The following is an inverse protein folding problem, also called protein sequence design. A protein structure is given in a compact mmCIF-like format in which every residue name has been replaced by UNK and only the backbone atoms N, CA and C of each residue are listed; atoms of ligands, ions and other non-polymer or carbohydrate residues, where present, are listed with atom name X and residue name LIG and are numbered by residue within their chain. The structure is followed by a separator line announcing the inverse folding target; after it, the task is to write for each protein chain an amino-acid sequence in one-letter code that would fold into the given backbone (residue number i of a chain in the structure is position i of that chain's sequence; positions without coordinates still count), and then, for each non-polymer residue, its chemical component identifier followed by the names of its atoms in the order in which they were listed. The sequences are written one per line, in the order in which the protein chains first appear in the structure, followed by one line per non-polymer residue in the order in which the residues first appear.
data_IF_780687203184
#
_entry.id   IF_780687203184
#
_cell.length_a   1.000
_cell.length_b   1.000
_cell.length_c   1.000
_cell.angle_alpha   90.00
_cell.angle_beta   90.00
_cell.angle_gamma   90.00
#
_symmetry.space_group_name_H-M   'P 1'
#
loop_
_entity.id
_entity.type
_entity.pdbx_description
1 polymer ?
#
# COMPACT_ATOMS: atom_id res chain seq x y z
N UNK A 1 -11.66 1.66 6.20
CA UNK A 1 -10.31 2.70 5.55
C UNK A 1 -9.94 2.86 4.74
N UNK A 2 -9.74 4.40 4.14
CA UNK A 2 -9.74 5.15 2.94
C UNK A 2 -8.63 4.26 2.01
N UNK A 3 -8.88 4.14 1.06
CA UNK A 3 -7.75 3.36 -0.27
C UNK A 3 -6.77 4.00 -0.17
N UNK A 4 -6.54 4.84 0.33
CA UNK A 4 -5.00 5.67 0.67
C UNK A 4 -4.30 5.21 1.64
N UNK A 5 -4.93 4.91 2.66
CA UNK A 5 -4.65 3.86 3.98
C UNK A 5 -4.00 2.47 3.22
N UNK A 6 -5.06 2.23 2.80
CA UNK A 6 -4.12 0.77 1.91
C UNK A 6 -3.15 0.89 1.37
N UNK A 7 -3.00 1.94 0.51
CA UNK A 7 -1.80 1.82 -0.76
C UNK A 7 -0.68 1.90 0.00
N UNK A 8 -0.86 3.19 1.35
CA UNK A 8 0.56 3.44 1.94
C UNK A 8 0.94 1.83 2.93
N UNK A 9 -0.06 1.58 3.63
CA UNK A 9 0.08 0.26 4.16
C UNK A 9 0.36 -1.14 3.23
N UNK A 10 0.27 -1.32 2.36
CA UNK A 10 0.83 -2.01 1.38
C UNK A 10 2.19 -2.07 0.84
N UNK A 11 2.33 -0.49 0.57
CA UNK A 11 3.78 -0.17 0.39
C UNK A 11 4.93 -0.24 1.95
N UNK A 12 4.40 0.33 2.75
CA UNK A 12 5.47 0.16 3.81
C UNK A 12 5.26 -0.96 4.50
N UNK A 13 4.69 -1.47 4.62
CA UNK A 13 3.88 -2.93 6.08
C UNK A 13 5.15 -3.80 5.41
N UNK A 14 5.21 -3.88 4.19
CA UNK A 14 6.39 -5.24 3.67
C UNK A 14 7.84 -4.79 3.98
N UNK A 15 8.33 -3.47 4.00
CA UNK A 15 9.78 -3.12 4.13
C UNK A 15 9.76 -3.49 5.71
N UNK A 16 9.02 -2.96 6.43
CA UNK A 16 9.40 -2.56 8.06
C UNK A 16 9.36 -4.15 8.65
N UNK A 17 8.37 -4.95 7.66
CA UNK A 17 8.84 -6.45 8.00
C UNK A 17 10.12 -7.05 7.69
N UNK A 18 10.22 -6.69 6.15
CA UNK A 18 11.63 -6.90 5.74
C UNK A 18 12.65 -6.80 6.45
N UNK A 19 12.74 -5.65 7.59
CA UNK A 19 14.16 -4.77 7.91
C UNK A 19 14.10 -5.42 9.11
N UNK A 20 12.83 -5.73 9.98
CA UNK A 20 12.72 -6.39 11.25
C UNK A 20 12.94 -7.95 10.71
N UNK A 21 12.88 -8.42 9.93
CA UNK A 21 13.69 -9.89 9.44
C UNK A 21 14.69 -10.06 9.62
N UNK A 22 15.42 -8.80 8.74
CA UNK A 22 16.96 -8.70 8.30
C UNK A 22 17.56 -8.97 9.93
N UNK A 23 17.02 -7.41 10.83
CA UNK A 23 17.86 -7.55 12.09
C UNK A 23 17.43 -8.49 12.47
N UNK A 24 16.90 -9.22 12.88
CA UNK A 24 16.47 -10.77 13.82
C UNK A 24 17.51 -11.60 12.86
N UNK A 25 18.01 -11.76 11.47
CA UNK A 25 18.56 -12.87 10.99
C UNK A 25 20.16 -12.27 11.68
N UNK A 26 20.85 -10.77 10.89
CA UNK A 26 21.58 -10.63 11.58
C UNK A 26 22.55 -10.56 12.65
N UNK A 27 21.33 -10.38 13.86
CA UNK A 27 21.24 -10.72 15.44
C UNK A 27 21.89 -12.02 15.66
N UNK A 28 21.00 -12.94 15.29
CA UNK A 28 21.01 -14.54 15.07
C UNK A 28 22.37 -15.00 14.35
N UNK A 29 22.88 -14.44 13.72
CA UNK A 29 24.07 -14.99 12.90
C UNK A 29 25.11 -14.22 13.48
N UNK A 30 25.15 -13.18 14.32
CA UNK A 30 26.00 -12.32 15.21
C UNK A 30 26.54 -13.04 16.68
N UNK A 31 25.71 -13.73 16.78
CA UNK A 31 26.05 -14.29 18.33
C UNK A 31 26.34 -15.68 17.74
N UNK A 32 26.17 -17.08 16.60
CA UNK A 32 27.32 -17.56 16.40
C UNK A 32 28.08 -17.21 16.17
N UNK A 33 28.81 -16.00 15.10
CA UNK A 33 29.81 -16.01 15.19
C UNK A 33 30.32 -15.05 16.24
N UNK A 34 30.64 -14.39 16.86
CA UNK A 34 31.40 -14.22 18.70
C UNK A 34 31.67 -15.67 19.11
N UNK A 35 30.73 -16.27 19.51
CA UNK A 35 30.77 -17.84 19.47
C UNK A 35 32.30 -18.57 19.12
N UNK A 36 32.11 -18.52 17.73
CA UNK A 36 32.52 -19.23 16.64
C UNK A 36 34.52 -18.29 16.84
N UNK A 37 34.49 -17.09 16.76
CA UNK A 37 35.63 -16.03 16.59
C UNK A 37 35.71 -16.36 18.20
N UNK A 38 35.40 -16.65 19.01
CA UNK A 38 35.66 -16.75 20.99
C UNK A 38 36.59 -18.29 21.07
N UNK A 39 36.06 -19.54 20.42
CA UNK A 39 36.84 -20.85 20.67
C UNK A 39 38.27 -20.58 19.43
N UNK A 40 37.68 -19.92 18.61
CA UNK A 40 39.14 -19.84 17.15
C UNK A 40 40.50 -19.13 17.98
N UNK A 41 39.91 -18.03 18.84
CA UNK A 41 41.04 -17.56 19.41
C UNK A 41 41.87 -18.26 20.23
N UNK A 42 40.87 -18.48 21.26
CA UNK A 42 41.13 -19.46 22.52
C UNK A 42 41.50 -20.48 21.83
N UNK A 43 41.47 -21.50 21.18
CA UNK A 43 42.11 -22.66 20.39
C UNK A 43 43.48 -22.49 20.19
N UNK A 44 43.84 -20.88 19.01
CA UNK A 44 44.81 -20.75 18.51
C UNK A 44 45.85 -20.35 19.49
N UNK A 45 45.72 -19.58 20.63
CA UNK A 45 46.31 -18.97 21.94
C UNK A 45 46.92 -20.17 22.14
N UNK A 46 45.90 -21.40 22.79
CA UNK A 46 45.91 -22.63 23.60
C UNK A 46 47.21 -23.43 22.75
N UNK A 47 47.48 -23.64 21.56
CA UNK A 47 48.19 -24.12 20.50
C UNK A 47 49.39 -23.64 20.48
N UNK A 48 49.28 -22.51 20.25
CA UNK A 48 50.52 -21.32 20.45
C UNK A 48 51.63 -21.71 22.19
N UNK A 49 50.73 -21.89 23.08
CA UNK A 49 51.41 -21.68 24.23
C UNK A 49 51.73 -23.43 24.86
N UNK A 50 50.98 -24.20 24.33
CA UNK A 50 51.55 -25.64 24.04
C UNK A 50 52.67 -26.10 23.33
N UNK A 51 52.84 -25.73 21.73
CA UNK A 51 53.96 -25.65 21.57
C UNK A 51 55.24 -24.58 22.28
N UNK A 52 55.46 -23.64 22.65
CA UNK A 52 55.53 -22.96 23.71
C UNK A 52 56.22 -23.63 24.80
N UNK A 53 55.32 -24.04 25.65
CA UNK A 53 55.88 -25.04 27.07
C UNK A 53 56.79 -25.85 26.08
N UNK A 54 56.53 -26.87 25.08
CA UNK A 54 56.98 -28.04 24.98
C UNK A 54 58.61 -27.68 24.07
N UNK A 55 58.47 -26.59 23.57
CA UNK A 55 60.17 -26.00 23.70
C UNK A 55 60.53 -25.72 24.56
N UNK A 56 60.23 -25.10 25.53
CA UNK A 56 60.67 -24.75 27.09
C UNK A 56 61.39 -25.97 27.41
N UNK A 57 60.63 -27.18 27.81
CA UNK A 57 60.95 -28.28 28.11
C UNK A 57 61.93 -29.12 27.57
N UNK A 58 62.10 -28.74 26.25
CA UNK A 58 62.92 -29.92 25.17
C UNK A 58 64.61 -28.78 25.60
N UNK A 59 64.24 -27.48 25.66
CA UNK A 59 65.75 -26.52 26.05
C UNK A 59 66.11 -27.29 27.28
N UNK A 60 65.17 -27.15 28.67
CA UNK A 60 65.40 -27.81 30.01
C UNK A 60 65.91 -29.01 29.96
N UNK A 61 65.55 -29.76 29.01
CA UNK A 61 65.82 -31.57 29.04
C UNK A 61 67.32 -31.65 27.79
N UNK A 62 67.67 -30.25 27.41
CA UNK A 62 68.85 -30.46 26.49
C UNK A 62 69.86 -30.06 27.71
N UNK A 63 69.51 -29.18 28.53
CA UNK A 63 70.26 -28.95 29.24
C UNK A 63 71.06 -29.51 30.27
N UNK A 64 70.40 -30.86 30.68
CA UNK A 64 70.36 -31.88 31.77
C UNK A 64 71.39 -33.19 30.36
N UNK A 65 70.76 -33.35 29.39
CA UNK A 65 70.30 -34.34 28.67
C UNK A 65 72.37 -35.18 28.77
N UNK A 66 73.21 -34.39 28.80
CA UNK A 66 74.39 -35.39 29.07
C UNK A 66 74.81 -35.62 30.35
N UNK A 67 74.17 -35.36 31.29
CA UNK A 67 74.12 -36.15 32.96
C UNK A 67 73.01 -37.36 32.95
N UNK A 68 71.49 -37.33 31.98
CA UNK A 68 70.57 -38.03 31.83
C UNK A 68 71.29 -39.52 30.92
N UNK A 69 71.92 -39.39 29.85
CA UNK A 69 72.15 -39.50 28.55
C UNK A 69 73.50 -40.78 29.10
N UNK A 70 73.95 -40.02 29.59
CA UNK A 70 75.35 -40.76 30.66
C UNK A 70 74.70 -42.13 31.33
N UNK A 71 73.73 -42.78 31.55
CA UNK A 71 72.84 -43.90 32.27
C UNK A 71 73.42 -43.61 33.67
N UNK A 72 74.03 -42.55 34.19
CA UNK A 72 74.39 -42.47 35.54
C UNK A 72 73.07 -42.45 36.22
N UNK A 73 72.96 -42.61 37.58
CA UNK A 73 71.88 -42.70 38.23
C UNK A 73 72.26 -42.68 39.84
N UNK A 74 73.07 -42.19 40.33
CA UNK A 74 73.91 -41.47 41.56
C UNK A 74 73.35 -39.93 42.23
N UNK A 75 73.26 -40.07 43.15
CA UNK A 75 73.18 -38.45 43.73
C UNK A 75 73.59 -37.63 43.65
N UNK A 76 74.85 -37.49 43.13
CA UNK A 76 75.51 -36.74 42.88
C UNK A 76 75.42 -36.25 41.26
N UNK A 77 74.80 -37.17 40.69
CA UNK A 77 74.17 -36.78 39.29
C UNK A 77 73.02 -35.88 39.15
N UNK A 78 71.97 -36.91 39.90
CA UNK A 78 71.14 -35.94 40.22
C UNK A 78 71.12 -34.42 40.74
N UNK A 79 71.56 -34.76 41.76
CA UNK A 79 72.03 -32.78 42.41
C UNK A 79 72.78 -31.75 41.59
N UNK A 80 73.50 -32.63 40.88
CA UNK A 80 73.93 -31.52 39.28
C UNK A 80 73.02 -30.93 38.47
N UNK A 81 72.33 -32.22 37.93
CA UNK A 81 70.88 -32.21 37.29
C UNK A 81 69.93 -31.05 37.94
N UNK A 82 69.62 -31.11 39.48
CA UNK A 82 68.92 -30.02 40.05
C UNK A 82 69.20 -28.63 39.64
N UNK A 83 70.54 -28.92 40.01
CA UNK A 83 71.55 -27.54 39.97
C UNK A 83 71.46 -26.71 38.43
N UNK A 84 71.46 -27.79 37.98
CA UNK A 84 71.26 -26.62 36.36
C UNK A 84 69.94 -26.61 36.22
N UNK A 85 68.88 -27.15 36.29
CA UNK A 85 67.57 -26.88 35.61
C UNK A 85 67.09 -25.97 37.23
N UNK A 86 67.54 -25.36 38.26
CA UNK A 86 67.14 -24.97 38.99
C UNK A 86 67.72 -23.27 38.68
N UNK A 87 68.80 -23.17 37.66
CA UNK A 87 69.22 -21.64 36.96
C UNK A 87 68.14 -21.29 35.80
N UNK A 88 67.69 -22.41 35.72
CA UNK A 88 66.63 -21.96 33.89
C UNK A 88 65.64 -21.36 33.93
N UNK A 89 65.09 -20.68 34.13
CA UNK A 89 64.26 -19.30 33.85
C UNK A 89 64.09 -19.01 32.81
N UNK A 90 62.39 -18.59 32.31
CA UNK A 90 62.26 -17.89 30.77
C UNK A 90 61.02 -16.71 31.00
N UNK A 91 61.10 -15.89 30.49
CA UNK A 91 60.07 -14.80 30.80
C UNK A 91 60.14 -14.25 32.38
N UNK A 92 58.98 -13.48 32.59
CA UNK A 92 59.14 -13.15 33.96
C UNK A 92 58.65 -13.96 35.17
N UNK A 93 57.79 -14.85 34.95
CA UNK A 93 56.39 -15.55 35.78
C UNK A 93 57.87 -16.90 35.57
N UNK A 94 58.05 -17.80 34.26
CA UNK A 94 58.32 -18.85 33.59
C UNK A 94 59.69 -19.56 34.86
N UNK A 95 59.53 -21.03 34.92
CA UNK A 95 60.17 -21.92 35.83
C UNK A 95 60.05 -23.32 35.40
N UNK A 96 60.79 -23.85 35.78
CA UNK A 96 60.96 -25.17 35.60
C UNK A 96 60.45 -26.04 37.12
N UNK A 97 60.06 -26.77 37.28
CA UNK A 97 60.05 -27.28 38.48
C UNK A 97 60.19 -29.26 38.13
N UNK A 98 60.35 -29.78 39.14
CA UNK A 98 60.68 -31.17 39.51
C UNK A 98 60.05 -32.10 40.98
N UNK A 99 59.40 -32.85 40.86
CA UNK A 99 58.68 -33.80 41.63
C UNK A 99 59.33 -35.47 41.88
N UNK A 100 59.00 -35.88 42.22
CA UNK A 100 59.10 -37.71 42.79
C UNK A 100 57.83 -37.93 42.08
N UNK A 101 58.09 -39.50 41.93
CA UNK A 101 56.52 -40.41 41.37
C UNK A 101 55.62 -40.16 42.47
N UNK A 102 55.94 -39.93 43.92
CA UNK A 102 55.37 -39.71 45.07
C UNK A 102 54.67 -38.59 45.53
N UNK A 103 54.73 -37.69 44.44
CA UNK A 103 54.55 -36.03 44.57
C UNK A 103 55.26 -35.13 45.77
N UNK A 104 56.52 -35.88 46.27
CA UNK A 104 57.37 -34.56 46.60
C UNK A 104 58.36 -34.16 46.17
N UNK A 105 58.33 -32.41 46.30
CA UNK A 105 59.24 -31.41 45.29
C UNK A 105 60.40 -31.93 45.67
N UNK A 106 61.46 -32.14 44.49
CA UNK A 106 62.33 -31.84 44.82
C UNK A 106 63.32 -30.40 44.30
N UNK A 107 62.93 -29.67 43.43
CA UNK A 107 63.43 -28.97 42.89
C UNK A 107 61.92 -27.56 42.44
N UNK A 108 62.45 -26.42 43.03
CA UNK A 108 61.08 -25.30 42.52
C UNK A 108 61.92 -23.88 42.89
N UNK A 109 62.32 -23.25 42.10
CA UNK A 109 62.98 -22.26 42.21
C UNK A 109 62.25 -20.95 42.59
N UNK A 110 61.16 -20.57 42.52
CA UNK A 110 60.26 -19.62 42.71
C UNK A 110 59.85 -19.88 43.89
N UNK A 111 59.93 -20.74 44.65
CA UNK A 111 58.98 -21.47 46.01
C UNK A 111 59.55 -22.34 46.56
N UNK A 112 60.87 -22.70 47.11
CA UNK A 112 61.70 -22.86 47.26
C UNK A 112 61.40 -23.72 49.33
N UNK A 113 60.22 -22.63 49.45
CA UNK A 113 59.70 -23.52 50.92
C UNK A 113 58.52 -24.83 50.24
N UNK A 114 58.68 -24.76 49.26
CA UNK A 114 57.77 -26.62 48.67
C UNK A 114 58.67 -27.68 48.67
N UNK A 115 59.91 -27.41 48.54
CA UNK A 115 61.50 -28.37 48.33
C UNK A 115 61.29 -28.95 49.74
N UNK A 116 61.15 -30.75 49.10
CA UNK A 116 61.21 -31.32 50.24
C UNK A 116 59.88 -31.67 50.47
N UNK A 117 58.66 -31.47 50.77
CA UNK A 117 57.50 -31.28 51.08
C UNK A 117 56.36 -32.14 50.24
N UNK A 118 56.07 -33.27 50.95
CA UNK A 118 55.03 -34.32 49.81
C UNK A 118 53.14 -33.22 49.75
N UNK A 119 53.24 -33.25 48.36
CA UNK A 119 52.24 -31.96 47.62
C UNK A 119 50.98 -33.17 46.87
N UNK A 120 51.36 -34.52 47.56
CA UNK A 120 50.57 -35.25 46.53
C UNK A 120 49.02 -35.28 46.72
N UNK A 121 48.65 -34.51 48.11
CA UNK A 121 47.29 -34.29 48.30
C UNK A 121 47.29 -32.55 48.28
N UNK A 122 47.90 -32.14 47.50
CA UNK A 122 47.94 -30.48 47.74
C UNK A 122 46.24 -30.35 46.17
N UNK A 123 45.43 -29.25 46.74
CA UNK A 123 44.18 -29.26 45.58
C UNK A 123 44.19 -27.54 45.07
N UNK A 124 44.08 -27.27 43.76
CA UNK A 124 43.80 -26.36 43.45
C UNK A 124 42.50 -25.67 44.12
N UNK A 125 42.18 -23.99 43.46
CA UNK A 125 41.28 -23.09 44.09
C UNK A 125 39.87 -24.27 43.23
N UNK A 126 39.92 -25.19 42.91
CA UNK A 126 39.04 -26.19 42.25
C UNK A 126 38.96 -27.31 42.59
N UNK A 127 39.56 -27.89 43.61
CA UNK A 127 39.34 -29.06 44.22
C UNK A 127 40.23 -30.40 43.22
N UNK A 128 41.10 -29.52 42.36
CA UNK A 128 41.96 -30.80 41.75
C UNK A 128 42.87 -30.88 42.27
N UNK A 129 43.36 -32.05 42.42
CA UNK A 129 44.64 -32.61 43.11
C UNK A 129 45.87 -32.52 41.99
N UNK A 130 46.34 -31.36 42.21
CA UNK A 130 47.41 -30.94 40.75
C UNK A 130 48.44 -32.05 40.70
N UNK A 131 49.68 -32.07 41.44
CA UNK A 131 50.37 -33.24 41.14
C UNK A 131 49.78 -34.74 40.59
N UNK A 132 49.02 -35.21 41.55
CA UNK A 132 48.66 -36.31 40.75
C UNK A 132 48.03 -36.44 39.05
N UNK A 133 47.35 -35.12 38.72
CA UNK A 133 47.06 -34.66 37.72
C UNK A 133 48.06 -34.35 36.60
N UNK A 134 49.18 -33.46 37.35
CA UNK A 134 50.38 -33.92 36.68
C UNK A 134 51.05 -35.10 36.08
N UNK A 135 51.57 -35.84 37.45
CA UNK A 135 52.01 -37.05 37.31
C UNK A 135 51.44 -38.06 35.86
N UNK A 136 49.75 -38.27 36.43
CA UNK A 136 49.14 -38.97 35.41
C UNK A 136 48.90 -38.63 34.15
N UNK A 137 49.39 -37.20 33.51
CA UNK A 137 49.50 -36.44 32.39
C UNK A 137 51.09 -36.82 31.76
N UNK A 138 52.28 -36.85 32.73
CA UNK A 138 53.61 -37.42 32.73
C UNK A 138 53.70 -38.52 31.87
N UNK A 139 52.84 -39.78 32.39
CA UNK A 139 52.54 -41.33 32.68
C UNK A 139 51.56 -41.66 31.30
N UNK A 140 50.33 -40.90 30.70
CA UNK A 140 49.37 -40.95 29.71
C UNK A 140 50.16 -40.27 28.49
N UNK A 141 51.66 -39.65 28.23
CA UNK A 141 52.29 -39.02 27.45
C UNK A 141 51.65 -38.09 26.87
N UNK A 142 50.32 -37.45 27.01
CA UNK A 142 50.18 -36.35 26.36
C UNK A 142 50.91 -34.78 27.26
N UNK A 143 51.21 -35.01 28.38
CA UNK A 143 52.11 -34.13 29.19
C UNK A 143 51.40 -32.98 29.53
N UNK A 144 50.48 -32.39 28.96
CA UNK A 144 49.82 -31.34 29.14
C UNK A 144 48.34 -31.18 30.45
N UNK A 145 48.34 -30.46 31.34
CA UNK A 145 48.03 -30.23 32.71
C UNK A 145 47.43 -28.68 32.78
N UNK A 146 46.08 -28.84 32.94
CA UNK A 146 45.48 -27.05 33.18
C UNK A 146 45.14 -27.18 34.92
N UNK A 147 45.44 -26.00 35.70
CA UNK A 147 45.27 -26.11 37.20
C UNK A 147 45.39 -24.62 37.65
N UNK A 148 44.90 -24.56 38.62
CA UNK A 148 44.77 -23.23 39.18
C UNK A 148 46.53 -23.07 40.00
N UNK A 149 47.13 -22.41 39.91
CA UNK A 149 48.17 -22.27 40.84
C UNK A 149 48.83 -20.33 41.21
N UNK A 150 49.66 -20.26 42.28
CA UNK A 150 50.05 -19.02 42.98
C UNK A 150 51.08 -18.63 41.63
N UNK A 151 50.61 -17.39 40.89
CA UNK A 151 51.53 -16.19 39.55
C UNK A 151 52.28 -15.49 40.77
N UNK A 152 54.02 -15.86 40.86
CA UNK A 152 55.12 -15.01 41.33
C UNK A 152 55.27 -13.84 41.61
N UNK A 153 55.05 -12.92 40.02
CA UNK A 153 55.01 -11.49 40.42
C UNK A 153 53.64 -11.05 41.18
N UNK A 154 52.63 -11.96 41.29
CA UNK A 154 50.99 -10.75 41.87
C UNK A 154 51.00 -11.83 43.40
N UNK A 155 51.58 -13.12 43.53
CA UNK A 155 50.97 -13.98 44.50
C UNK A 155 49.68 -14.41 44.15
N UNK A 156 49.04 -14.05 42.90
CA UNK A 156 47.65 -14.09 43.14
C UNK A 156 47.87 -15.58 42.10
N UNK A 157 46.68 -16.69 42.40
CA UNK A 157 45.91 -17.88 42.07
C UNK A 157 45.56 -17.62 40.94
N UNK A 158 46.47 -18.19 39.74
CA UNK A 158 45.89 -17.86 38.84
C UNK A 158 45.45 -19.08 37.14
N UNK A 159 45.17 -19.50 36.42
CA UNK A 159 44.92 -20.62 35.63
C UNK A 159 46.14 -20.82 34.88
N UNK A 160 46.90 -21.78 35.02
CA UNK A 160 48.31 -22.31 34.78
C UNK A 160 48.25 -23.65 33.57
N UNK A 161 48.57 -23.27 32.31
CA UNK A 161 49.23 -24.54 31.20
C UNK A 161 49.97 -25.20 32.01
N UNK A 162 50.77 -26.39 31.98
CA UNK A 162 51.77 -27.27 32.50
C UNK A 162 51.87 -28.23 31.42
N UNK A 163 52.76 -28.43 30.89
CA UNK A 163 53.84 -29.50 30.06
C UNK A 163 54.60 -30.07 31.10
N UNK A 164 54.39 -31.56 31.52
CA UNK A 164 55.07 -32.48 32.14
C UNK A 164 55.61 -33.80 31.13
N UNK A 165 56.99 -34.33 31.64
CA UNK A 165 57.21 -35.47 31.35
C UNK A 165 58.26 -36.04 32.05
N UNK A 166 57.99 -37.70 32.23
CA UNK A 166 58.59 -38.16 33.12
C UNK A 166 60.46 -38.97 32.50
N UNK A 167 61.20 -38.78 33.11
CA UNK A 167 62.50 -38.79 33.30
C UNK A 167 62.31 -40.77 34.07
N UNK A 168 62.11 -41.61 33.23
CA UNK A 168 61.87 -42.69 34.26
C UNK A 168 62.96 -43.41 34.83
N UNK A 169 64.31 -43.21 34.41
CA UNK A 169 65.38 -43.83 34.83
C UNK A 169 65.43 -42.81 36.55
N UNK A 170 65.31 -41.97 36.86
CA UNK A 170 65.46 -41.06 37.73
C UNK A 170 63.72 -40.90 39.14
N UNK A 171 63.02 -41.21 38.64
CA UNK A 171 61.95 -41.56 38.81
C UNK A 171 61.28 -40.04 39.22
N UNK A 172 61.52 -39.20 38.05
CA UNK A 172 61.49 -37.84 38.11
C UNK A 172 60.01 -37.37 37.12
N UNK A 173 59.50 -36.40 37.41
CA UNK A 173 58.46 -35.65 36.73
C UNK A 173 58.72 -34.17 36.52
N UNK A 174 59.63 -33.85 35.30
CA UNK A 174 60.05 -32.51 35.04
C UNK A 174 59.15 -31.97 34.16
N UNK A 175 58.83 -30.87 34.78
CA UNK A 175 57.49 -29.87 34.52
C UNK A 175 58.16 -27.93 33.79
N UNK A 176 57.37 -27.72 33.13
CA UNK A 176 57.31 -26.14 32.90
C UNK A 176 55.75 -25.54 32.69
N UNK A 177 55.26 -24.54 33.14
CA UNK A 177 53.85 -24.10 32.76
C UNK A 177 54.22 -22.72 33.03
N UNK A 178 52.69 -22.07 31.97
CA UNK A 178 52.57 -20.64 31.39
C UNK A 178 51.25 -20.39 32.18
N UNK A 179 50.80 -18.96 32.38
CA UNK A 179 50.10 -18.64 32.98
C UNK A 179 49.05 -18.04 31.40
N UNK A 180 48.14 -18.19 31.73
CA UNK A 180 46.95 -18.27 30.64
C UNK A 180 45.91 -16.79 30.70
N UNK A 181 46.41 -15.90 31.77
CA UNK A 181 45.20 -15.08 32.01
C UNK A 181 45.21 -13.92 30.82
N UNK A 182 46.04 -13.79 29.63
CA UNK A 182 45.55 -13.41 28.47
C UNK A 182 45.13 -14.03 27.30
N UNK A 183 44.33 -15.38 27.76
CA UNK A 183 44.16 -15.60 26.69
C UNK A 183 42.04 -15.19 27.29
N UNK A 184 42.40 -15.09 28.52
CA UNK A 184 41.09 -14.59 29.03
C UNK A 184 40.36 -13.17 28.62
N UNK A 185 41.71 -12.32 28.84
CA UNK A 185 42.21 -11.16 28.30
C UNK A 185 41.71 -10.67 26.64
N UNK A 186 41.92 -11.88 25.87
CA UNK A 186 42.14 -11.61 24.44
C UNK A 186 40.99 -12.17 24.20
N UNK A 187 40.17 -13.36 24.63
CA UNK A 187 38.64 -13.97 24.38
C UNK A 187 37.43 -12.62 24.57
N UNK A 188 37.49 -11.95 25.98
CA UNK A 188 36.92 -10.96 25.77
C UNK A 188 36.71 -9.61 25.29
N UNK A 189 38.68 -9.23 24.89
CA UNK A 189 38.19 -8.12 23.95
C UNK A 189 37.52 -8.66 22.70
N UNK A 190 38.00 -9.83 22.04
CA UNK A 190 37.84 -9.96 20.93
C UNK A 190 35.57 -10.14 20.73
N UNK A 191 35.30 -10.52 21.82
CA UNK A 191 33.63 -10.59 21.62
C UNK A 191 33.21 -8.84 22.16
N UNK A 192 33.63 -8.10 22.79
CA UNK A 192 33.85 -6.58 22.83
C UNK A 192 33.69 -6.38 20.98
N UNK A 193 34.57 -6.37 20.39
CA UNK A 193 34.43 -5.96 19.06
C UNK A 193 33.70 -6.50 18.01
N UNK A 194 33.48 -7.86 18.60
CA UNK A 194 32.04 -8.44 17.68
C UNK A 194 31.14 -7.57 17.89
N UNK A 195 30.92 -7.48 19.18
CA UNK A 195 29.21 -6.98 19.82
C UNK A 195 29.30 -5.26 19.32
N UNK A 196 30.46 -4.16 19.27
CA UNK A 196 30.25 -2.87 18.83
C UNK A 196 30.35 -3.16 16.97
N UNK A 197 30.60 -4.00 16.63
CA UNK A 197 30.31 -4.30 15.13
C UNK A 197 28.95 -3.98 14.73
N UNK A 198 28.33 -5.62 15.84
CA UNK A 198 27.04 -5.35 15.18
C UNK A 198 26.43 -4.12 15.55
N UNK A 199 26.08 -3.71 16.49
CA UNK A 199 26.01 -2.01 17.01
C UNK A 199 25.35 -1.03 16.05
N UNK A 200 26.90 -1.17 15.32
CA UNK A 200 26.97 -0.53 14.19
C UNK A 200 26.29 -0.40 12.50
N UNK A 201 26.23 -2.02 12.34
CA UNK A 201 25.50 -2.95 11.21
C UNK A 201 23.92 -2.21 11.81
N UNK A 202 23.79 -2.55 12.99
CA UNK A 202 22.39 -2.55 12.79
C UNK A 202 21.39 -0.83 12.87
N UNK A 203 22.47 0.16 13.20
CA UNK A 203 22.26 1.70 13.05
C UNK A 203 22.31 1.72 11.72
N UNK A 204 23.16 0.75 11.11
CA UNK A 204 23.35 1.27 9.14
C UNK A 204 22.12 0.70 8.94
N UNK A 205 21.73 -0.03 9.31
CA UNK A 205 20.47 -1.06 8.55
C UNK A 205 19.02 -0.38 8.40
N UNK A 206 18.99 0.11 10.05
CA UNK A 206 17.98 1.12 10.44
C UNK A 206 17.93 2.68 9.75
N UNK A 207 18.95 3.38 9.46
CA UNK A 207 19.18 4.96 9.08
C UNK A 207 18.58 4.37 7.67
N UNK A 208 19.54 3.24 6.70
CA UNK A 208 18.95 3.38 5.21
C UNK A 208 17.52 2.86 5.41
N UNK A 209 16.47 1.96 5.97
CA UNK A 209 15.24 1.73 6.77
C UNK A 209 14.96 2.98 6.45
N UNK A 210 15.08 3.78 7.09
CA UNK A 210 14.00 4.90 7.70
C UNK A 210 14.16 5.95 6.40
N UNK A 211 15.47 5.81 5.34
CA UNK A 211 15.52 7.07 4.35
C UNK A 211 14.68 5.95 3.28
N UNK A 212 14.35 4.88 3.41
CA UNK A 212 14.10 4.34 2.40
C UNK A 212 12.40 4.19 2.16
N UNK A 213 11.78 4.20 3.58
CA UNK A 213 10.60 4.57 4.14
C UNK A 213 10.33 6.55 3.80
N UNK A 214 10.87 7.32 4.21
CA UNK A 214 10.91 8.68 3.82
C UNK A 214 10.65 9.03 2.67
N UNK A 215 11.47 8.37 1.59
CA UNK A 215 11.11 8.33 0.07
C UNK A 215 9.99 8.13 -0.40
N UNK A 216 9.40 6.56 0.01
CA UNK A 216 8.41 6.25 -0.42
C UNK A 216 7.26 6.83 -0.12
N UNK A 217 7.08 7.25 0.80
CA UNK A 217 6.54 8.47 1.76
C UNK A 217 6.39 9.70 0.99
N UNK A 218 7.30 10.50 0.47
CA UNK A 218 7.56 11.71 0.20
C UNK A 218 7.07 11.43 -1.49
N UNK A 219 7.30 10.28 -2.13
CA UNK A 219 6.94 9.95 -3.65
C UNK A 219 5.47 9.64 -3.73
N UNK A 220 4.73 9.10 -2.35
CA UNK A 220 3.08 8.73 -2.10
C UNK A 220 2.74 10.39 -2.13
N UNK A 221 2.94 11.54 -1.49
CA UNK A 221 2.35 12.52 -1.24
C UNK A 221 2.65 13.13 -2.85
N UNK A 222 3.79 13.60 -3.40
CA UNK A 222 3.63 14.11 -4.46
C UNK A 222 2.53 13.52 -5.81
N UNK A 223 2.85 12.18 -5.54
CA UNK A 223 1.60 11.86 -6.37
C UNK A 223 0.11 12.14 -6.28
N UNK A 224 -0.27 12.43 -4.89
CA UNK A 224 -1.30 12.69 -4.27
C UNK A 224 -1.68 13.85 -4.46
N UNK A 225 -0.83 14.62 -4.52
CA UNK A 225 -0.93 16.77 -5.01
C UNK A 225 -0.91 16.43 -6.04
N UNK A 226 -0.24 15.67 -7.08
CA UNK A 226 -0.26 15.86 -8.22
C UNK A 226 -1.68 15.35 -8.47
N UNK A 227 -2.06 14.07 -8.42
CA UNK A 227 -3.76 14.24 -8.71
C UNK A 227 -4.66 14.78 -8.48
N UNK A 228 -4.83 15.48 -7.65
CA UNK A 228 -5.93 16.15 -6.83
C UNK A 228 -5.77 17.40 -7.38
N UNK A 229 -4.26 17.97 -8.15
CA UNK A 229 -4.38 19.25 -8.80
C UNK A 229 -4.98 19.30 -9.79
N UNK A 230 -4.56 17.99 -10.43
CA UNK A 230 -5.14 17.48 -11.90
C UNK A 230 -6.54 17.24 -12.30
N UNK A 231 -7.43 16.42 -11.06
CA UNK A 231 -8.24 17.11 -10.89
C UNK A 231 -9.53 17.91 -10.53
N UNK A 232 -8.98 19.11 -9.62
CA UNK A 232 -9.20 20.27 -9.14
C UNK A 232 -9.12 21.52 -10.74
N UNK A 233 -8.23 21.21 -11.52
CA UNK A 233 -8.38 21.98 -12.96
C UNK A 233 -8.97 21.17 -13.65
N UNK A 234 -9.68 20.06 -13.94
CA UNK A 234 -10.61 19.46 -14.80
C UNK A 234 -11.78 19.74 -14.22
N UNK A 235 -12.26 19.88 -12.88
CA UNK A 235 -13.26 20.33 -12.59
C UNK A 235 -13.74 21.85 -13.18
N UNK A 236 -12.84 22.25 -12.70
CA UNK A 236 -12.74 24.15 -12.83
C UNK A 236 -12.84 24.45 -14.46
N UNK A 237 -12.35 23.09 -15.14
CA UNK A 237 -12.48 23.25 -16.37
C UNK A 237 -13.85 23.11 -16.87
N UNK A 238 -14.70 22.34 -16.70
CA UNK A 238 -15.92 21.53 -16.76
C UNK A 238 -16.72 22.73 -16.22
N UNK A 239 -16.85 23.05 -15.20
CA UNK A 239 -17.85 24.15 -14.85
C UNK A 239 -17.69 25.14 -15.17
N UNK A 240 -16.13 25.66 -15.83
CA UNK A 240 -16.35 27.06 -16.79
C UNK A 240 -17.58 26.63 -17.75
N UNK A 241 -17.05 25.58 -18.58
CA UNK A 241 -17.90 24.90 -19.77
C UNK A 241 -19.20 25.17 -19.60
N UNK A 242 -20.18 24.78 -18.47
CA UNK A 242 -20.90 24.67 -18.39
C UNK A 242 -21.87 26.26 -17.88
N UNK A 243 -21.21 26.96 -17.60
CA UNK A 243 -21.18 28.51 -17.26
C UNK A 243 -21.11 29.06 -18.73
N UNK A 244 -20.21 28.98 -19.69
CA UNK A 244 -20.05 29.51 -21.04
C UNK A 244 -21.09 28.75 -21.51
N UNK A 245 -21.32 27.80 -21.68
CA UNK A 245 -22.92 27.55 -22.41
C UNK A 245 -23.97 27.47 -22.30
N UNK A 246 -24.35 27.74 -20.90
CA UNK A 246 -25.28 28.50 -20.26
C UNK A 246 -25.78 29.85 -20.24
N UNK A 247 -24.45 30.46 -20.65
CA UNK A 247 -24.54 32.36 -21.25
C UNK A 247 -24.97 32.15 -22.57
N UNK A 248 -24.60 31.58 -23.50
CA UNK A 248 -24.44 31.13 -24.75
C UNK A 248 -25.99 30.75 -25.32
N UNK A 249 -26.72 30.44 -24.46
CA UNK A 249 -27.80 29.45 -24.67
C UNK A 249 -28.65 31.28 -23.83
N UNK A 250 -28.18 31.32 -22.90
CA UNK A 250 -28.98 32.54 -22.51
C UNK A 250 -29.69 33.79 -23.38
N UNK A 251 -28.33 33.85 -24.23
CA UNK A 251 -28.18 34.86 -25.02
C UNK A 251 -28.09 34.60 -26.30
N UNK A 252 -28.60 33.91 -26.69
CA UNK A 252 -29.40 32.54 -28.13
C UNK A 252 -30.93 33.26 -27.82
N UNK A 253 -31.68 32.92 -26.27
CA UNK A 253 -32.94 33.00 -26.14
C UNK A 253 -33.03 34.40 -25.77
N UNK A 254 -32.57 35.24 -25.13
CA UNK A 254 -32.78 36.57 -25.81
C UNK A 254 -32.77 37.08 -26.92
N UNK A 255 -32.03 37.25 -28.19
CA UNK A 255 -31.98 37.65 -29.18
C UNK A 255 -32.95 37.20 -29.75
N UNK A 256 -33.51 36.14 -29.97
CA UNK A 256 -34.61 34.83 -30.46
C UNK A 256 -35.92 35.92 -29.76
N UNK A 257 -36.04 36.27 -29.06
CA UNK A 257 -37.48 37.28 -27.98
C UNK A 257 -37.10 38.49 -28.61
N UNK A 258 -35.92 38.94 -28.41
CA UNK A 258 -35.82 40.54 -28.94
C UNK A 258 -35.94 40.74 -30.40
N UNK A 259 -35.28 40.17 -31.16
CA UNK A 259 -35.62 40.18 -33.04
C UNK A 259 -36.71 39.47 -33.90
N UNK A 260 -37.00 38.90 -32.66
CA UNK A 260 -38.48 38.24 -33.41
C UNK A 260 -39.41 38.84 -32.89
N UNK A 261 -39.79 38.26 -31.94
CA UNK A 261 -40.78 38.67 -31.14
C UNK A 261 -41.81 40.29 -30.85
N UNK A 262 -40.66 41.17 -30.42
CA UNK A 262 -40.66 42.29 -30.11
C UNK A 262 -40.61 43.25 -31.05
N UNK A 263 -40.26 42.71 -32.55
CA UNK A 263 -40.51 43.55 -33.40
C UNK A 263 -42.16 43.22 -34.57
N UNK A 264 -42.46 42.23 -33.96
CA UNK A 264 -43.69 41.61 -34.43
C UNK A 264 -44.60 42.52 -33.75
N UNK A 265 -44.57 42.44 -32.32
CA UNK A 265 -45.48 42.85 -31.27
C UNK A 265 -45.20 44.21 -31.72
N UNK A 266 -44.47 45.39 -31.92
CA UNK A 266 -44.54 46.60 -32.66
C UNK A 266 -45.58 46.90 -33.94
N UNK A 267 -45.01 45.71 -35.13
CA UNK A 267 -45.79 45.62 -36.30
C UNK A 267 -47.31 45.73 -36.20
N UNK A 268 -47.37 44.94 -35.37
CA UNK A 268 -49.32 44.90 -34.76
C UNK A 268 -49.77 45.69 -33.73
N UNK A 269 -48.99 46.56 -33.08
CA UNK A 269 -49.38 47.44 -32.63
C UNK A 269 -49.64 48.49 -33.53
N UNK A 270 -49.05 48.86 -34.39
CA UNK A 270 -49.14 50.13 -35.65
C UNK A 270 -50.28 49.59 -36.67
N UNK A 271 -50.51 48.80 -36.83
CA UNK A 271 -51.48 47.82 -37.73
C UNK A 271 -52.97 48.22 -36.65
N UNK A 272 -52.63 47.96 -35.34
CA UNK A 272 -54.38 48.81 -34.49
C UNK A 272 -54.58 50.01 -34.49
N UNK A 273 -53.11 50.81 -34.44
CA UNK A 273 -53.71 51.94 -34.16
C UNK A 273 -53.90 52.66 -35.57
N UNK A 274 -53.81 52.23 -36.62
CA UNK A 274 -53.89 52.72 -38.23
C UNK A 274 -55.72 52.15 -38.22
N UNK A 275 -56.31 50.85 -37.86
CA UNK A 275 -57.34 50.71 -37.86
C UNK A 275 -58.03 51.13 -37.17
N UNK A 276 -57.74 51.68 -35.75
CA UNK A 276 -58.58 52.88 -35.06
C UNK A 276 -58.49 53.98 -35.23
N UNK A 277 -57.26 54.47 -35.83
CA UNK A 277 -57.75 55.96 -36.87
C UNK A 277 -58.57 55.67 -37.79
N UNK A 278 -58.65 54.93 -38.96
CA UNK A 278 -59.35 54.62 -40.01
C UNK A 278 -60.59 54.30 -39.48
N UNK A 279 -61.03 53.41 -38.45
CA UNK A 279 -62.31 53.38 -38.02
C UNK A 279 -63.32 55.01 -37.53
N UNK A 280 -62.82 55.51 -36.82
CA UNK A 280 -62.83 56.81 -36.13
C UNK A 280 -63.23 57.67 -37.62
N UNK A 281 -62.78 57.73 -38.48
CA UNK A 281 -62.86 58.46 -39.48
C UNK A 281 -64.08 57.78 -40.41
N UNK A 282 -64.09 56.82 -40.09
CA UNK A 282 -65.29 56.30 -41.24
C UNK A 282 -65.39 55.65 -42.41
N UNK A 283 -63.20 55.44 -42.57
CA UNK A 283 -63.33 54.34 -43.71
C UNK A 283 -62.95 52.94 -43.57
N UNK A 284 -63.26 51.86 -44.54
CA UNK A 284 -64.05 50.92 -44.34
C UNK A 284 -62.39 49.75 -44.14
N UNK A 285 -61.20 50.55 -44.57
CA UNK A 285 -59.90 49.66 -44.65
C UNK A 285 -59.59 49.38 -43.19
N UNK A 286 -60.03 50.00 -42.12
CA UNK A 286 -60.18 50.23 -40.48
C UNK A 286 -60.38 48.80 -39.69
N UNK A 287 -61.32 48.26 -40.49
CA UNK A 287 -62.02 46.69 -40.43
C UNK A 287 -60.71 45.86 -41.13
N UNK A 288 -60.42 46.00 -42.12
CA UNK A 288 -59.37 44.77 -42.26
C UNK A 288 -58.10 44.79 -42.03
N UNK A 289 -57.65 46.28 -41.48
CA UNK A 289 -56.49 46.17 -40.99
C UNK A 289 -56.55 45.79 -39.55
N UNK A 290 -57.78 45.73 -38.63
CA UNK A 290 -57.96 45.36 -37.71
C UNK A 290 -57.98 43.90 -37.36
N UNK A 291 -58.79 42.95 -38.83
CA UNK A 291 -58.17 41.31 -38.87
C UNK A 291 -57.48 41.43 -39.13
N UNK A 292 -56.80 41.25 -39.81
CA UNK A 292 -54.76 41.10 -40.18
C UNK A 292 -54.20 41.45 -39.07
N UNK A 293 -54.42 42.52 -38.33
CA UNK A 293 -53.61 42.55 -36.70
C UNK A 293 -54.22 41.55 -35.68
N UNK A 294 -55.00 41.21 -35.67
CA UNK A 294 -56.17 40.03 -34.70
C UNK A 294 -55.21 38.71 -35.59
N UNK A 295 -54.55 38.40 -36.77
CA UNK A 295 -54.56 37.42 -37.17
C UNK A 295 -52.86 37.34 -36.49
N UNK A 296 -52.31 38.41 -37.00
CA UNK A 296 -50.63 38.64 -36.49
C UNK A 296 -50.73 38.02 -34.94
N UNK A 297 -51.13 38.95 -33.95
CA UNK A 297 -51.43 38.73 -33.00
C UNK A 297 -50.90 36.95 -32.47
N UNK A 298 -52.26 36.81 -33.04
CA UNK A 298 -52.18 35.00 -32.67
C UNK A 298 -51.19 34.22 -33.47
N UNK A 299 -50.58 34.54 -34.33
CA UNK A 299 -49.13 33.90 -34.87
C UNK A 299 -48.36 34.22 -33.99
N UNK A 300 -47.86 35.13 -33.40
CA UNK A 300 -46.99 35.77 -32.31
C UNK A 300 -46.96 34.99 -30.93
N UNK A 301 -48.88 35.12 -30.81
CA UNK A 301 -48.54 34.46 -29.49
C UNK A 301 -48.35 33.06 -29.25
N UNK A 302 -48.88 31.98 -30.81
CA UNK A 302 -48.21 31.14 -31.28
C UNK A 302 -46.39 30.78 -30.95
N UNK A 303 -46.19 31.57 -31.90
CA UNK A 303 -44.27 31.85 -31.48
C UNK A 303 -44.03 31.73 -29.85
N UNK A 304 -44.32 32.86 -28.98
CA UNK A 304 -43.85 33.12 -27.75
C UNK A 304 -44.38 31.59 -26.90
N UNK A 305 -45.24 30.73 -27.14
CA UNK A 305 -45.74 29.80 -26.44
C UNK A 305 -44.78 28.69 -27.18
N UNK A 306 -44.31 28.35 -28.36
CA UNK A 306 -43.46 27.73 -29.24
C UNK A 306 -41.90 28.18 -28.10
N UNK A 307 -41.61 29.14 -28.27
CA UNK A 307 -39.93 29.39 -27.25
C UNK A 307 -40.31 28.99 -25.75
N UNK A 308 -41.13 29.15 -25.24
CA UNK A 308 -41.62 29.13 -23.74
C UNK A 308 -41.39 27.68 -23.72
N UNK A 309 -42.50 26.77 -24.80
CA UNK A 309 -42.82 25.26 -24.59
C UNK A 309 -41.28 24.54 -24.99
N UNK A 310 -40.16 25.10 -25.59
CA UNK A 310 -38.84 24.40 -25.84
C UNK A 310 -37.73 24.84 -25.02
N UNK A 311 -38.62 25.96 -24.01
CA UNK A 311 -37.62 25.61 -22.92
C UNK A 311 -37.89 25.43 -21.16
N UNK A 312 -39.25 25.13 -20.85
CA UNK A 312 -39.33 24.43 -20.12
C UNK A 312 -41.05 24.20 -20.07
N UNK A 313 -42.04 23.19 -20.11
CA UNK A 313 -43.43 23.33 -20.41
C UNK A 313 -43.76 23.70 -19.22
N UNK A 314 -43.91 25.22 -19.25
CA UNK A 314 -44.88 25.32 -17.60
C UNK A 314 -46.23 25.18 -17.68
N UNK A 315 -46.53 24.60 -18.66
CA UNK A 315 -48.04 23.67 -18.27
C UNK A 315 -47.76 22.75 -17.46
N UNK A 316 -46.94 21.84 -17.18
CA UNK A 316 -46.20 20.91 -16.33
C UNK A 316 -45.97 21.26 -14.88
N UNK A 317 -45.19 22.38 -14.71
CA UNK A 317 -45.33 22.77 -13.56
C UNK A 317 -46.59 23.49 -12.74
N UNK A 318 -47.70 23.78 -13.72
CA UNK A 318 -48.53 24.67 -13.04
C UNK A 318 -50.05 23.41 -13.01
N UNK A 319 -49.99 22.79 -13.79
CA UNK A 319 -51.22 21.87 -14.10
C UNK A 319 -51.24 20.64 -13.79
N UNK A 320 -49.93 20.14 -13.57
CA UNK A 320 -49.24 18.62 -13.20
C UNK A 320 -49.42 17.69 -15.02
N UNK A 321 -48.90 16.87 -15.22
CA UNK A 321 -48.72 15.74 -16.14
C UNK A 321 -49.78 15.65 -17.16
N UNK A 322 -51.04 14.77 -16.73
CA UNK A 322 -52.26 14.71 -17.53
C UNK A 322 -52.63 15.85 -18.35
N UNK A 323 -53.06 17.19 -17.72
CA UNK A 323 -53.44 18.26 -17.94
C UNK A 323 -52.88 18.31 -19.56
N UNK A 324 -51.15 18.30 -18.92
CA UNK A 324 -50.06 19.00 -19.94
C UNK A 324 -50.35 18.45 -20.98
N UNK A 325 -50.09 16.90 -21.19
CA UNK A 325 -50.34 16.31 -22.18
C UNK A 325 -51.52 16.27 -23.16
N UNK A 326 -52.52 16.43 -22.34
CA UNK A 326 -54.23 16.86 -23.06
C UNK A 326 -54.12 17.60 -24.32
N UNK A 327 -53.36 18.86 -23.26
CA UNK A 327 -53.40 20.08 -24.04
C UNK A 327 -52.61 19.54 -24.90
N UNK A 328 -51.18 19.58 -25.08
CA UNK A 328 -50.48 19.12 -26.22
C UNK A 328 -50.42 18.09 -27.41
N UNK A 329 -51.75 17.38 -27.07
CA UNK A 329 -52.32 15.93 -28.41
C UNK A 329 -52.90 17.07 -28.74
N UNK A 330 -54.16 18.02 -28.24
CA UNK A 330 -55.24 18.88 -28.78
C UNK A 330 -54.12 19.61 -29.83
N UNK A 331 -52.93 20.66 -29.37
CA UNK A 331 -52.56 21.32 -30.40
C UNK A 331 -51.95 20.96 -31.22
N UNK A 332 -51.24 19.03 -30.86
CA UNK A 332 -51.00 18.42 -32.64
C UNK A 332 -52.13 17.96 -32.98
N UNK A 333 -53.66 17.88 -32.92
CA UNK A 333 -54.05 17.50 -33.59
C UNK A 333 -54.68 18.77 -34.59
N UNK A 334 -54.83 19.58 -34.07
CA UNK A 334 -55.22 21.47 -34.83
C UNK A 334 -54.18 21.67 -35.45
N UNK A 335 -52.38 21.20 -35.19
CA UNK A 335 -51.77 21.66 -36.23
C UNK A 335 -51.57 21.14 -37.45
N UNK A 336 -51.82 19.70 -37.08
CA UNK A 336 -51.33 18.53 -38.20
C UNK A 336 -52.31 17.68 -38.76
N UNK A 337 -53.85 18.10 -38.02
CA UNK A 337 -54.91 17.35 -38.54
C UNK A 337 -54.91 15.81 -38.41
N UNK A 338 -53.72 15.01 -37.96
CA UNK A 338 -54.16 13.95 -37.21
C UNK A 338 -54.35 13.62 -36.03
N UNK A 339 -55.86 12.50 -36.14
CA UNK A 339 -56.85 12.47 -35.15
C UNK A 339 -55.94 11.72 -33.74
N UNK A 340 -56.15 12.57 -32.47
CA UNK A 340 -55.82 11.83 -31.37
C UNK A 340 -56.20 11.08 -30.47
N UNK A 341 -55.94 10.19 -29.82
CA UNK A 341 -56.40 9.29 -28.94
C UNK A 341 -55.84 9.45 -27.65
N UNK A 342 -56.10 10.24 -26.75
CA UNK A 342 -55.03 10.42 -25.30
C UNK A 342 -56.43 9.64 -24.13
N UNK A 343 -55.41 8.37 -23.41
CA UNK A 343 -55.66 7.92 -22.35
C UNK A 343 -54.58 8.13 -21.50
N UNK A 344 -55.50 8.44 -19.79
CA UNK A 344 -54.49 8.76 -18.75
C UNK A 344 -54.77 8.25 -17.16
N UNK A 345 -54.44 6.93 -17.21
CA UNK A 345 -54.79 6.11 -16.19
C UNK A 345 -53.89 6.11 -14.49
N UNK A 346 -53.26 7.36 -15.08
CA UNK A 346 -52.38 7.90 -13.30
C UNK A 346 -53.49 8.92 -12.36
N UNK A 347 -54.67 8.28 -12.41
CA UNK A 347 -55.93 9.39 -11.59
C UNK A 347 -55.61 9.57 -9.93
N UNK A 348 -55.05 8.34 -9.55
CA UNK A 348 -54.27 8.70 -7.89
C UNK A 348 -52.77 8.41 -7.79
N UNK A 349 -52.16 8.53 -8.96
CA UNK A 349 -50.64 8.21 -9.03
C UNK A 349 -50.27 9.34 -8.84
N UNK A 350 -49.16 10.08 -7.95
CA UNK A 350 -48.05 11.01 -7.64
C UNK A 350 -46.55 10.63 -8.33
N UNK A 351 -46.56 11.12 -9.61
CA UNK A 351 -45.15 11.36 -10.20
C UNK A 351 -44.71 12.53 -9.98
N UNK A 352 -43.14 11.82 -9.43
CA UNK A 352 -42.33 13.20 -9.60
C UNK A 352 -42.16 14.09 -10.32
N UNK A 353 -41.52 15.33 -10.33
CA UNK A 353 -41.68 16.45 -11.07
C UNK A 353 -40.39 15.91 -12.27
N UNK A 354 -39.37 15.08 -11.82
CA UNK A 354 -38.33 14.68 -12.79
C UNK A 354 -38.78 13.80 -14.23
N UNK A 355 -39.72 12.58 -13.66
CA UNK A 355 -40.32 11.40 -14.24
C UNK A 355 -41.48 12.30 -14.86
N UNK A 356 -42.10 13.14 -14.63
CA UNK A 356 -43.59 13.97 -15.23
C UNK A 356 -42.69 14.73 -16.91
N UNK A 357 -41.51 15.55 -16.01
CA UNK A 357 -40.68 15.95 -17.47
C UNK A 357 -40.15 15.11 -18.66
N UNK A 358 -39.96 13.73 -17.97
CA UNK A 358 -39.04 12.98 -18.73
C UNK A 358 -40.37 11.78 -19.83
N UNK A 359 -41.47 12.02 -19.32
CA UNK A 359 -42.67 11.23 -20.02
C UNK A 359 -42.89 12.38 -20.56
N UNK A 360 -43.41 13.75 -20.80
CA UNK A 360 -43.73 14.85 -21.50
C UNK A 360 -42.62 14.58 -22.80
N UNK A 361 -41.53 15.28 -22.18
CA UNK A 361 -40.44 15.17 -23.21
C UNK A 361 -40.21 13.73 -24.41
N UNK A 362 -41.00 12.34 -23.73
CA UNK A 362 -41.01 11.12 -24.47
C UNK A 362 -42.43 11.49 -25.86
N UNK A 363 -43.04 12.04 -24.95
CA UNK A 363 -44.42 12.25 -25.95
C UNK A 363 -43.97 12.84 -26.91
N UNK A 364 -43.65 13.91 -26.88
CA UNK A 364 -43.26 15.18 -28.10
C UNK A 364 -42.58 14.43 -28.49
N UNK A 365 -41.27 14.23 -28.43
CA UNK A 365 -40.62 13.47 -29.88
C UNK A 365 -40.96 12.51 -30.01
N UNK A 366 -42.13 11.85 -29.59
CA UNK A 366 -42.80 10.62 -30.32
C UNK A 366 -43.66 11.37 -31.99
N UNK A 367 -45.05 12.18 -31.32
CA UNK A 367 -45.41 12.74 -31.47
C UNK A 367 -44.53 13.80 -32.61
N UNK A 368 -43.64 14.11 -32.70
CA UNK A 368 -42.86 14.99 -33.46
C UNK A 368 -42.69 13.97 -34.27
N UNK A 369 -42.29 12.41 -33.94
CA UNK A 369 -41.93 11.21 -35.05
C UNK A 369 -43.29 11.01 -36.36
N UNK A 370 -44.26 11.09 -35.34
CA UNK A 370 -45.38 10.20 -35.80
C UNK A 370 -45.72 11.80 -37.23
N UNK A 371 -45.17 13.10 -37.03
CA UNK A 371 -45.63 13.84 -37.66
C UNK A 371 -44.46 13.97 -39.24
N UNK A 372 -43.39 13.57 -38.45
CA UNK A 372 -42.84 13.78 -39.55
C UNK A 372 -42.03 12.64 -40.51
N UNK A 373 -42.53 11.35 -40.11
CA UNK A 373 -42.46 10.46 -40.69
C UNK A 373 -43.47 9.32 -40.94
N UNK A 374 -44.29 9.16 -40.30
CA UNK A 374 -45.00 8.04 -40.31
C UNK A 374 -46.15 8.35 -41.47
N UNK A 375 -46.60 9.70 -41.69
CA UNK A 375 -47.72 9.98 -42.57
C UNK A 375 -49.17 9.56 -42.41
N UNK A 376 -49.58 8.89 -40.74
CA UNK A 376 -50.47 8.40 -40.05
C UNK A 376 -51.64 9.73 -39.98
N UNK A 377 -52.69 8.91 -40.46
CA UNK A 377 -54.28 9.51 -39.94
C UNK A 377 -54.60 9.20 -38.32
N UNK A 378 -54.10 8.62 -37.44
CA UNK A 378 -54.46 8.43 -36.11
C UNK A 378 -53.50 8.34 -35.60
N UNK A 379 -53.12 9.00 -34.25
CA UNK A 379 -52.10 8.25 -33.40
C UNK A 379 -52.70 8.27 -31.77
N UNK A 380 -52.21 7.10 -31.22
CA UNK A 380 -53.09 6.81 -29.81
C UNK A 380 -51.49 6.47 -28.85
N UNK A 381 -51.78 7.31 -27.33
CA UNK A 381 -51.38 7.63 -26.58
C UNK A 381 -51.78 7.22 -25.42
N UNK A 382 -51.12 6.16 -24.68
CA UNK A 382 -51.61 5.81 -23.28
C UNK A 382 -50.86 5.88 -22.56
N UNK A 383 -51.06 5.80 -20.99
CA UNK A 383 -50.22 6.14 -20.24
C UNK A 383 -51.03 5.22 -18.62
N UNK A 384 -50.74 4.25 -18.30
CA UNK A 384 -51.13 3.28 -17.42
C UNK A 384 -49.87 3.04 -16.27
N UNK A 385 -50.55 2.66 -14.98
CA UNK A 385 -49.22 2.15 -13.95
C UNK A 385 -50.06 1.00 -13.01
N UNK A 386 -49.23 0.03 -13.18
CA UNK A 386 -49.62 -1.38 -12.47
C UNK A 386 -48.51 -1.72 -12.04
N UNK A 387 -48.65 -2.51 -10.87
CA UNK A 387 -47.36 -3.57 -9.79
C UNK A 387 -46.44 -2.23 -9.61
N UNK A 388 -46.28 -0.93 -9.39
CA UNK A 388 -45.14 -0.38 -8.94
C UNK A 388 -43.96 0.31 -10.74
N UNK A 389 -44.77 0.43 -11.78
CA UNK A 389 -44.38 -0.02 -13.11
C UNK A 389 -45.28 0.83 -13.96
N UNK A 390 -44.52 2.06 -14.39
CA UNK A 390 -45.32 3.10 -15.76
C UNK A 390 -45.19 3.01 -16.68
N UNK A 391 -46.02 2.36 -17.47
CA UNK A 391 -46.37 2.43 -18.76
C UNK A 391 -46.81 3.22 -19.73
N UNK A 392 -45.77 3.66 -20.53
CA UNK A 392 -46.20 4.97 -21.06
C UNK A 392 -46.23 4.25 -23.05
N UNK A 393 -47.57 4.02 -23.78
CA UNK A 393 -46.98 3.89 -25.17
C UNK A 393 -47.75 4.81 -26.06
N UNK A 394 -47.21 4.65 -27.24
CA UNK A 394 -47.66 5.81 -28.34
C UNK A 394 -47.50 4.69 -29.72
N UNK A 395 -48.62 5.11 -30.44
CA UNK A 395 -49.15 4.29 -31.32
C UNK A 395 -49.49 5.47 -32.45
N UNK A 396 -48.55 4.91 -33.83
CA UNK A 396 -49.73 5.17 -34.83
C UNK A 396 -50.16 4.18 -36.01
N UNK A 397 -50.98 4.93 -37.11
CA UNK A 397 -51.58 3.75 -38.09
C UNK A 397 -50.36 4.56 -39.47
N UNK A 398 -49.53 4.89 -39.06
CA UNK A 398 -48.47 5.01 -40.31
C UNK A 398 -47.88 4.08 -40.98
N UNK A 399 -47.26 4.25 -42.33
CA UNK A 399 -46.31 3.56 -43.46
C UNK A 399 -45.32 3.04 -42.35
N UNK A 400 -45.11 2.51 -41.11
CA UNK A 400 -43.90 1.81 -40.79
C UNK A 400 -42.46 2.01 -41.32
N UNK A 401 -41.45 1.46 -40.27
CA UNK A 401 -40.24 1.69 -40.75
C UNK A 401 -39.53 0.30 -40.50
N UNK A 402 -38.09 -0.26 -40.58
CA UNK A 402 -37.33 -0.81 -39.95
C UNK A 402 -36.66 -0.21 -39.07
N UNK A 403 -36.95 -0.94 -37.79
CA UNK A 403 -36.65 -0.55 -35.93
C UNK A 403 -34.94 -0.66 -36.05
N UNK A 404 -34.01 -1.83 -36.68
CA UNK A 404 -33.40 -2.38 -36.83
C UNK A 404 -32.27 -1.13 -37.52
N UNK A 405 -32.43 -0.88 -38.96
CA UNK A 405 -31.89 -0.05 -39.72
C UNK A 405 -32.06 1.73 -38.91
N UNK A 406 -32.83 1.83 -38.11
CA UNK A 406 -33.29 3.08 -37.63
C UNK A 406 -32.56 3.56 -36.80
N UNK A 407 -31.88 2.35 -36.05
CA UNK A 407 -30.75 2.37 -35.06
C UNK A 407 -29.37 2.40 -35.37
N UNK A 408 -29.17 1.95 -36.73
CA UNK A 408 -27.88 2.20 -37.15
C UNK A 408 -27.67 3.84 -37.95
N UNK A 409 -28.94 4.00 -38.32
CA UNK A 409 -28.94 5.25 -39.53
C UNK A 409 -28.95 6.49 -38.56
N UNK A 410 -28.00 6.94 -37.24
CA UNK A 410 -27.74 8.06 -36.57
C UNK A 410 -29.00 9.19 -36.48
N UNK A 411 -30.54 8.24 -36.34
CA UNK A 411 -31.43 8.95 -35.51
C UNK A 411 -31.22 9.54 -34.30
N UNK A 412 -30.88 10.61 -33.76
CA UNK A 412 -30.83 11.41 -32.88
C UNK A 412 -31.52 11.08 -31.64
N UNK A 413 -33.08 10.91 -32.20
CA UNK A 413 -34.52 10.90 -32.04
C UNK A 413 -34.55 10.08 -30.96
N UNK A 414 -34.06 8.73 -31.16
CA UNK A 414 -34.64 7.06 -30.63
C UNK A 414 -33.59 7.04 -30.02
N UNK A 415 -32.30 7.37 -30.00
CA UNK A 415 -31.69 7.30 -29.65
C UNK A 415 -31.79 7.97 -28.12
N UNK A 416 -31.80 9.05 -27.84
CA UNK A 416 -31.79 10.07 -26.87
C UNK A 416 -33.26 9.13 -26.31
N UNK A 417 -34.31 8.86 -26.82
CA UNK A 417 -35.18 8.96 -25.78
C UNK A 417 -34.92 7.36 -25.57
N UNK A 418 -33.74 6.29 -25.81
CA UNK A 418 -33.92 5.56 -24.65
C UNK A 418 -33.10 5.27 -23.80
N UNK A 419 -31.64 6.45 -23.96
CA UNK A 419 -30.70 6.72 -23.05
C UNK A 419 -31.67 7.69 -21.88
N UNK A 420 -32.63 8.43 -22.34
CA UNK A 420 -33.48 8.88 -21.15
C UNK A 420 -34.37 7.99 -20.50
N UNK A 421 -35.10 7.11 -20.68
CA UNK A 421 -35.31 5.75 -20.03
C UNK A 421 -34.75 4.75 -19.21
N UNK A 422 -33.43 4.47 -19.78
CA UNK A 422 -32.74 4.20 -19.16
C UNK A 422 -32.26 5.02 -17.75
N UNK A 423 -31.94 6.24 -17.94
CA UNK A 423 -31.56 7.10 -16.54
C UNK A 423 -32.49 7.01 -15.86
N UNK A 424 -33.83 6.28 -15.91
CA UNK A 424 -34.93 6.39 -14.78
C UNK A 424 -34.86 4.90 -14.81
N UNK A 425 -33.91 3.82 -15.14
CA UNK A 425 -33.97 2.82 -14.82
C UNK A 425 -35.10 1.86 -15.72
N UNK A 426 -35.51 2.21 -16.71
CA UNK A 426 -36.56 2.20 -17.57
C UNK A 426 -36.08 1.31 -18.53
N UNK A 427 -37.22 0.37 -19.09
CA UNK A 427 -37.04 0.11 -20.68
C UNK A 427 -38.14 0.77 -21.72
N UNK A 428 -37.27 0.86 -23.07
CA UNK A 428 -37.68 0.96 -24.07
C UNK A 428 -37.64 0.20 -24.89
N UNK A 429 -38.93 0.00 -25.67
CA UNK A 429 -39.09 -0.64 -27.13
C UNK A 429 -40.05 0.09 -28.11
N UNK A 430 -39.41 -0.47 -29.01
CA UNK A 430 -40.16 0.20 -30.44
C UNK A 430 -40.04 -1.28 -31.51
N UNK A 431 -41.84 -1.27 -31.91
CA UNK A 431 -42.17 -2.21 -33.07
C UNK A 431 -42.95 -1.44 -34.00
N UNK A 432 -42.31 -1.21 -35.31
CA UNK A 432 -42.76 -1.00 -36.15
C UNK A 432 -43.40 -2.28 -37.43
N UNK A 433 -43.81 -1.53 -38.26
CA UNK A 433 -44.60 -2.82 -39.28
C UNK A 433 -45.10 -2.06 -40.31
N UNK A 434 -45.31 -2.54 -41.12
CA UNK A 434 -46.14 -1.34 -42.17
C UNK A 434 -47.73 -1.06 -42.13
N UNK A 435 -48.34 -0.21 -41.58
CA UNK A 435 -50.08 0.28 -41.05
C UNK A 435 -49.86 0.48 -39.61
N UNK A 436 -48.48 -0.54 -39.36
CA UNK A 436 -48.36 0.02 -37.59
C UNK A 436 -47.21 0.69 -37.18
N UNK A 437 -46.76 1.71 -36.18
CA UNK A 437 -45.85 2.12 -35.33
C UNK A 437 -46.05 1.77 -33.63
N UNK A 438 -45.41 1.30 -32.79
CA UNK A 438 -45.91 0.94 -31.09
C UNK A 438 -44.77 1.62 -30.71
N UNK A 439 -44.10 2.49 -29.82
CA UNK A 439 -43.42 2.79 -29.36
C UNK A 439 -43.94 2.82 -27.61
N UNK A 440 -43.08 1.78 -26.16
CA UNK A 440 -43.61 1.31 -25.25
C UNK A 440 -42.52 1.42 -24.79
N UNK A 441 -42.98 2.47 -23.61
CA UNK A 441 -41.53 2.64 -22.39
C UNK A 441 -42.30 2.19 -21.25
N UNK A 442 -41.35 1.75 -19.84
CA UNK A 442 -41.74 0.73 -18.92
C UNK A 442 -40.65 1.61 -17.84
N UNK A 443 -41.17 2.25 -16.75
CA UNK A 443 -40.41 2.95 -15.81
C UNK A 443 -40.56 2.57 -14.22
N UNK A 444 -39.51 1.87 -14.18
CA UNK A 444 -40.49 1.46 -12.60
C UNK A 444 -40.42 2.65 -11.71
N UNK A 445 -41.92 2.68 -10.93
CA UNK A 445 -41.53 4.05 -10.05
C UNK A 445 -41.64 3.51 -8.36
N UNK A 446 -40.40 4.42 -7.72
CA UNK A 446 -40.16 4.37 -6.73
C UNK A 446 -41.18 4.69 -6.01
N UNK A 447 -41.99 3.59 -5.34
CA UNK A 447 -42.88 3.94 -4.33
C UNK A 447 -42.63 3.60 -2.70
N UNK A 448 -42.11 5.03 -2.17
CA UNK A 448 -42.09 4.74 -0.62
C UNK A 448 -43.51 5.03 0.07
N UNK A 449 -44.41 4.12 0.00
CA UNK A 449 -45.62 4.12 0.56
C UNK A 449 -46.64 2.72 0.34
N UNK A 450 -46.00 1.32 1.28
CA UNK A 450 -47.20 1.14 1.65
C UNK A 450 -46.57 1.57 3.44
N UNK A 451 -47.45 1.88 3.65
CA UNK A 451 -47.89 2.28 5.35
C UNK A 451 -49.08 2.00 5.57
#
# INVERSE_FOLDING_TARGET
MQLKHKIVTLSVLPLIVSVLFICILVFAQSRKLEEDQARLVESSIMAAKKAELKNYLGLAMSLIAPLYDSGADDDDTRQRALQILSRASFGLDGYFFVYDRHGKSLMHPRQAELVGKDLIGMTDNKGLLVIQALLKSAERGDGYQLYDWQKPSTGQSTGKLAYVVMLERWGWMLGTGIYIDDVEVATLKSRQEVASGVLTTVLAIASFSLLAVLVIFAGGLMLNVSEHRLADRKLSALNQRIVDLQEEERSRVARELHDGISQELVSIKFQFELAAMELDNGRAGGLDNLRNGTTRLASAIGEVRRISHDLRPSLLDTLGLSPAIDQHVRDFEQRTGIRTQYECGLTDIEVDAELSLTLFRIIQEALANVDRHAKASVAIISISAHDGVLVLRVEDNGMGFDPSAAYESHGIGLRNLRERVEHHRGSFSIASSAGRTELQVQIPMNNPRLA
#
